data_IF_988917603605
#
_entry.id   IF_988917603605
#
_cell.length_a   1.000
_cell.length_b   1.000
_cell.length_c   1.000
_cell.angle_alpha   90.00
_cell.angle_beta   90.00
_cell.angle_gamma   90.00
#
_symmetry.space_group_name_H-M   'P 1'
#
loop_
_entity.id
_entity.type
_entity.pdbx_description
1 polymer ?
#
# COMPACT_ATOMS: atom_id res chain seq x y z
N UNK A 1 -26.78 -13.00 23.23
CA UNK A 1 -27.40 -13.04 22.11
C UNK A 1 -26.73 -14.40 21.78
N UNK A 2 -27.26 -15.36 21.30
CA UNK A 2 -26.81 -16.56 20.47
C UNK A 2 -26.66 -15.95 18.94
N UNK A 3 -25.34 -16.14 18.23
CA UNK A 3 -25.75 -15.83 16.95
C UNK A 3 -25.85 -16.28 16.13
N UNK A 4 -26.94 -16.39 15.43
CA UNK A 4 -27.78 -17.24 14.69
C UNK A 4 -27.01 -17.30 13.22
N UNK A 5 -26.03 -17.85 13.37
CA UNK A 5 -24.68 -18.20 12.13
C UNK A 5 -25.50 -19.45 11.50
N UNK A 6 -26.90 -20.39 11.73
CA UNK A 6 -26.92 -21.40 10.91
C UNK A 6 -28.17 -21.11 10.50
N UNK A 7 -28.99 -19.94 10.61
CA UNK A 7 -30.58 -19.47 10.36
C UNK A 7 -29.71 -18.93 8.73
N UNK A 8 -29.74 -19.50 7.92
CA UNK A 8 -29.43 -19.20 6.46
C UNK A 8 -30.76 -19.29 5.86
N UNK A 9 -31.45 -18.72 4.88
CA UNK A 9 -32.39 -18.92 4.10
C UNK A 9 -31.98 -19.65 2.76
N UNK A 10 -33.01 -20.32 2.02
CA UNK A 10 -32.39 -21.44 1.16
C UNK A 10 -31.43 -20.72 0.24
N UNK A 11 -31.84 -18.96 -0.11
CA UNK A 11 -30.49 -18.62 -1.13
C UNK A 11 -29.40 -18.64 -0.69
N UNK A 12 -29.07 -18.42 0.53
CA UNK A 12 -28.02 -18.17 1.02
C UNK A 12 -27.54 -19.35 1.39
N UNK A 13 -27.72 -20.70 1.67
CA UNK A 13 -27.63 -21.80 1.70
C UNK A 13 -27.04 -22.27 0.21
N UNK A 14 -27.72 -22.05 -0.82
CA UNK A 14 -27.27 -22.70 -2.08
C UNK A 14 -25.58 -21.85 -2.52
N UNK A 15 -25.68 -20.43 -1.80
CA UNK A 15 -24.60 -19.68 -1.94
C UNK A 15 -23.36 -20.25 -1.51
N UNK A 16 -23.48 -20.42 -0.13
CA UNK A 16 -22.54 -21.52 0.60
C UNK A 16 -21.96 -22.84 0.36
N UNK A 17 -23.07 -23.33 -0.39
CA UNK A 17 -22.59 -24.94 -1.08
C UNK A 17 -21.56 -24.50 -1.82
N UNK A 18 -21.96 -23.15 -2.94
CA UNK A 18 -21.48 -23.12 -4.32
C UNK A 18 -20.10 -22.87 -3.96
N UNK A 19 -20.07 -21.59 -2.88
CA UNK A 19 -18.34 -21.44 -2.25
C UNK A 19 -17.64 -22.36 -1.76
N UNK A 20 -18.13 -23.13 -0.81
CA UNK A 20 -18.12 -24.54 -0.82
C UNK A 20 -17.68 -25.72 -1.71
N UNK A 21 -18.09 -25.62 -2.51
CA UNK A 21 -17.97 -26.25 -3.84
C UNK A 21 -16.67 -26.16 -4.63
N UNK A 22 -16.53 -24.60 -4.70
CA UNK A 22 -15.29 -23.98 -5.55
C UNK A 22 -14.05 -24.14 -5.09
N UNK A 23 -14.32 -24.26 -3.56
CA UNK A 23 -12.98 -24.03 -2.70
C UNK A 23 -12.39 -25.68 -2.56
N UNK A 24 -13.21 -26.76 -2.75
CA UNK A 24 -12.97 -27.98 -2.86
C UNK A 24 -12.66 -28.34 -4.19
N UNK A 25 -12.77 -27.57 -5.39
CA UNK A 25 -12.45 -27.62 -6.48
C UNK A 25 -10.76 -27.05 -6.52
N UNK A 26 -10.48 -25.94 -6.03
CA UNK A 26 -9.31 -25.69 -6.01
C UNK A 26 -8.68 -26.02 -5.22
N UNK A 27 -8.56 -26.84 -3.92
CA UNK A 27 -7.91 -27.32 -2.99
C UNK A 27 -7.48 -28.76 -3.96
N UNK A 28 -8.31 -29.55 -4.89
CA UNK A 28 -7.93 -30.68 -5.59
C UNK A 28 -7.20 -30.22 -6.39
N UNK A 29 -7.19 -29.02 -7.42
CA UNK A 29 -6.18 -28.52 -8.17
C UNK A 29 -4.99 -28.35 -7.55
N UNK A 30 -4.36 -27.57 -6.36
CA UNK A 30 -3.72 -27.36 -5.36
C UNK A 30 -3.08 -28.91 -4.97
N UNK A 31 -3.57 -29.79 -4.32
CA UNK A 31 -3.00 -31.47 -3.93
C UNK A 31 -2.40 -31.95 -5.13
N UNK A 32 -3.49 -31.91 -6.21
CA UNK A 32 -2.68 -32.49 -7.19
C UNK A 32 -1.33 -31.87 -7.63
N UNK A 33 -0.81 -30.93 -7.61
CA UNK A 33 0.41 -30.50 -8.41
C UNK A 33 1.54 -30.28 -7.46
N UNK A 34 0.93 -29.78 -5.75
CA UNK A 34 2.08 -30.03 -4.83
C UNK A 34 2.74 -31.07 -4.29
N UNK A 35 2.59 -32.02 -4.74
CA UNK A 35 2.92 -33.37 -4.78
C UNK A 35 3.41 -33.88 -5.80
N UNK A 36 3.58 -32.98 -6.91
CA UNK A 36 4.17 -33.48 -8.54
C UNK A 36 5.49 -33.44 -8.35
N UNK A 37 6.50 -34.89 -8.78
CA UNK A 37 8.06 -34.61 -8.15
C UNK A 37 8.36 -33.43 -9.82
N UNK A 38 7.75 -33.75 -10.63
CA UNK A 38 8.45 -33.04 -12.10
C UNK A 38 7.93 -31.73 -11.78
N UNK A 39 7.45 -31.02 -10.86
CA UNK A 39 6.55 -29.27 -10.78
C UNK A 39 7.32 -28.76 -10.06
N UNK A 40 8.01 -28.21 -10.65
CA UNK A 40 9.07 -27.28 -9.43
C UNK A 40 8.27 -26.18 -9.12
N UNK A 41 7.30 -25.49 -9.85
CA UNK A 41 6.98 -24.51 -9.14
C UNK A 41 5.01 -24.54 -9.36
N UNK A 42 4.66 -23.93 -8.03
CA UNK A 42 3.12 -23.83 -7.93
C UNK A 42 2.54 -23.08 -8.34
N UNK A 43 1.74 -22.87 -9.76
CA UNK A 43 1.12 -22.14 -9.76
C UNK A 43 -0.44 -21.42 -9.52
N UNK A 44 -0.46 -20.74 -8.81
CA UNK A 44 -1.80 -20.06 -8.28
C UNK A 44 -2.48 -19.51 -9.20
N UNK A 45 -3.40 -19.28 -10.19
CA UNK A 45 -3.75 -18.67 -11.14
C UNK A 45 -4.80 -17.38 -10.12
N UNK A 46 -4.97 -17.01 -9.07
CA UNK A 46 -5.64 -16.09 -8.44
C UNK A 46 -4.40 -15.37 -8.22
N UNK A 47 -3.23 -15.39 -7.42
CA UNK A 47 -1.97 -14.67 -6.94
C UNK A 47 -1.68 -13.94 -8.39
N UNK A 48 -1.72 -14.77 -9.71
CA UNK A 48 -0.71 -13.85 -10.51
C UNK A 48 -2.36 -13.03 -11.02
N UNK A 49 -3.45 -13.34 -11.12
CA UNK A 49 -4.43 -12.58 -11.88
C UNK A 49 -4.71 -11.37 -10.86
N UNK A 50 -4.56 -11.06 -9.58
CA UNK A 50 -4.04 -10.46 -8.39
C UNK A 50 -2.95 -9.24 -9.06
N UNK A 51 -1.66 -10.39 -8.98
CA UNK A 51 -0.47 -9.06 -9.37
C UNK A 51 -0.55 -8.51 -10.63
N UNK A 52 -1.57 -9.41 -12.05
CA UNK A 52 -1.45 -8.71 -13.16
C UNK A 52 -2.68 -7.61 -13.27
N UNK A 53 -3.64 -7.73 -12.26
CA UNK A 53 -4.05 -6.45 -11.79
C UNK A 53 -3.75 -5.34 -11.23
N UNK A 54 -2.72 -5.56 -10.21
CA UNK A 54 -1.86 -4.25 -10.00
C UNK A 54 -1.16 -3.64 -10.49
N UNK A 55 -0.39 -4.48 -12.19
CA UNK A 55 0.67 -4.22 -12.78
C UNK A 55 -0.01 -3.28 -14.26
N UNK A 56 -1.71 -3.83 -14.89
CA UNK A 56 -2.82 -3.38 -15.29
C UNK A 56 -3.03 -1.98 -14.79
N UNK A 57 -2.85 -0.97 -14.03
CA UNK A 57 -2.92 -0.05 -13.49
C UNK A 57 -3.64 0.89 -14.34
N UNK A 58 -2.91 1.06 -15.28
CA UNK A 58 -2.65 2.13 -16.66
C UNK A 58 -3.97 1.77 -17.38
N UNK A 59 -4.40 0.76 -17.69
CA UNK A 59 -4.59 0.12 -18.85
C UNK A 59 -6.50 0.60 -18.07
N UNK A 60 -6.48 0.63 -17.08
CA UNK A 60 -7.91 0.65 -16.28
C UNK A 60 -8.05 2.15 -15.99
N UNK A 61 -6.78 2.79 -16.30
CA UNK A 61 -7.50 4.24 -15.16
C UNK A 61 -8.20 5.50 -16.02
N UNK A 62 -9.27 5.86 -15.56
CA UNK A 62 -10.55 6.65 -15.36
C UNK A 62 -10.07 7.84 -15.17
N UNK A 63 -10.09 8.98 -16.36
CA UNK A 63 -9.55 10.05 -15.99
C UNK A 63 -10.66 11.06 -15.04
N UNK A 64 -9.78 11.05 -13.76
CA UNK A 64 -10.99 11.57 -12.88
C UNK A 64 -10.11 12.81 -12.27
N UNK A 65 -11.16 14.47 -12.20
CA UNK A 65 -10.15 15.52 -11.67
C UNK A 65 -10.15 15.81 -10.36
N UNK A 66 -11.01 15.34 -9.61
CA UNK A 66 -11.20 15.04 -8.18
C UNK A 66 -9.91 14.12 -7.80
N UNK A 67 -10.03 13.17 -8.57
CA UNK A 67 -8.59 12.14 -7.63
C UNK A 67 -7.10 12.69 -8.14
N UNK A 68 -7.17 13.25 -9.79
CA UNK A 68 -5.88 13.81 -9.76
C UNK A 68 -5.78 15.16 -8.17
N UNK A 69 -6.19 15.83 -8.38
CA UNK A 69 -5.99 17.28 -7.47
C UNK A 69 -5.59 16.50 -6.19
N UNK A 70 -6.43 15.67 -5.71
CA UNK A 70 -6.33 15.21 -4.27
C UNK A 70 -5.23 14.53 -4.12
N UNK A 71 -4.87 13.59 -5.08
CA UNK A 71 -3.22 12.90 -4.88
C UNK A 71 -2.07 14.10 -5.29
N UNK A 72 -2.30 15.09 -6.22
CA UNK A 72 -1.26 15.67 -6.32
C UNK A 72 -1.10 16.81 -5.01
N UNK A 73 -2.35 17.41 -4.92
CA UNK A 73 -2.41 18.35 -3.80
C UNK A 73 -1.61 17.37 -2.19
N UNK A 74 -1.87 16.02 -1.72
CA UNK A 74 -1.19 15.44 -0.78
C UNK A 74 0.14 15.88 -0.89
N UNK A 75 1.08 14.96 -2.22
CA UNK A 75 2.08 15.02 -2.82
C UNK A 75 3.09 16.65 -2.38
N UNK A 76 2.22 17.62 -3.20
CA UNK A 76 2.70 18.81 -3.06
C UNK A 76 2.88 19.73 -1.86
N UNK A 77 1.48 19.42 -0.98
CA UNK A 77 1.23 19.54 0.82
C UNK A 77 2.54 19.14 1.50
N UNK A 78 3.00 17.84 1.29
CA UNK A 78 4.26 17.48 2.02
C UNK A 78 5.35 17.94 1.37
N UNK A 79 5.78 18.53 0.13
CA UNK A 79 6.50 18.89 -0.19
C UNK A 79 7.12 20.16 0.57
N UNK A 80 5.77 21.28 0.39
CA UNK A 80 5.69 22.72 1.07
C UNK A 80 6.27 22.54 2.48
N UNK A 81 5.36 21.39 3.32
CA UNK A 81 5.88 21.62 4.76
C UNK A 81 6.89 20.98 4.76
N UNK A 82 7.25 20.69 4.31
CA UNK A 82 8.95 20.19 4.76
C UNK A 82 9.52 20.92 4.06
N UNK A 83 9.49 22.09 3.41
CA UNK A 83 10.49 22.87 2.47
C UNK A 83 10.84 24.18 3.72
N UNK A 84 9.37 24.51 4.27
CA UNK A 84 8.92 25.53 5.28
C UNK A 84 10.15 24.79 6.52
N UNK A 85 9.47 23.69 6.91
CA UNK A 85 10.62 23.03 8.19
C UNK A 85 11.83 23.41 8.06
N UNK A 86 11.80 23.22 6.90
CA UNK A 86 13.67 23.52 6.70
C UNK A 86 14.39 24.73 6.71
N UNK A 87 13.27 25.47 5.55
CA UNK A 87 13.51 26.87 5.72
C UNK A 87 13.73 27.57 7.50
N UNK A 88 12.59 26.97 7.95
CA UNK A 88 12.61 27.84 9.45
C UNK A 88 13.75 27.89 9.86
N UNK A 89 14.31 26.47 10.07
CA UNK A 89 15.30 25.84 11.10
C UNK A 89 16.61 26.57 10.59
N UNK A 90 16.70 26.65 9.19
CA UNK A 90 18.16 27.01 8.74
C UNK A 90 18.02 28.82 9.06
N UNK A 91 17.04 29.64 8.75
CA UNK A 91 16.91 30.97 8.79
C UNK A 91 16.82 30.76 11.03
N UNK A 92 16.51 29.84 11.62
CA UNK A 92 17.00 30.17 13.10
C UNK A 92 18.70 29.80 13.55
N UNK A 93 18.67 29.15 13.15
CA UNK A 93 20.29 28.91 13.08
C UNK A 93 21.08 29.48 12.40
N UNK A 94 21.05 30.18 11.01
CA UNK A 94 21.75 31.47 10.98
C UNK A 94 21.35 32.68 11.71
N UNK A 95 19.99 33.10 12.34
CA UNK A 95 19.92 33.97 13.40
C UNK A 95 21.30 33.73 13.95
N UNK A 96 21.23 32.59 15.08
CA UNK A 96 22.14 32.27 15.94
C UNK A 96 23.85 32.55 15.59
N UNK A 97 24.13 32.35 14.47
CA UNK A 97 25.30 32.59 14.29
C UNK A 97 25.81 33.91 13.77
N UNK A 98 24.90 34.97 13.36
CA UNK A 98 25.09 36.21 13.52
C UNK A 98 24.58 36.93 14.00
N UNK A 99 24.10 36.47 15.51
CA UNK A 99 24.01 37.05 16.76
C UNK A 99 25.11 37.10 17.73
N UNK A 100 25.91 36.12 17.34
CA UNK A 100 27.07 35.44 17.98
C UNK A 100 27.01 34.60 19.44
N UNK A 101 26.01 34.69 19.39
CA UNK A 101 24.95 33.56 20.82
C UNK A 101 25.75 32.30 20.40
N UNK A 102 26.29 31.78 19.42
CA UNK A 102 27.22 30.16 19.19
C UNK A 102 28.37 30.90 19.06
N UNK A 103 29.11 30.08 19.50
CA UNK A 103 30.64 30.59 19.39
C UNK A 103 31.28 30.07 18.42
N UNK A 104 32.28 30.64 17.42
CA UNK A 104 33.09 30.02 16.05
C UNK A 104 33.50 28.60 16.26
N UNK A 105 33.74 28.23 17.44
CA UNK A 105 34.43 27.02 18.08
C UNK A 105 33.23 25.77 18.08
N UNK A 106 32.10 26.18 18.25
CA UNK A 106 30.76 25.24 18.38
C UNK A 106 30.32 24.95 17.05
N UNK A 107 30.40 25.72 16.18
CA UNK A 107 29.02 25.42 15.15
C UNK A 107 29.89 24.55 14.33
N UNK A 108 28.65 23.58 13.57
CA UNK A 108 29.07 21.79 12.81
C UNK A 108 29.54 22.17 11.71
N UNK A 109 29.53 23.41 10.97
CA UNK A 109 29.93 23.24 9.52
C UNK A 109 31.32 24.00 9.78
N UNK A 110 31.79 24.67 10.13
CA UNK A 110 33.01 25.44 10.26
C UNK A 110 34.33 25.53 9.36
N UNK A 111 34.62 24.21 8.55
CA UNK A 111 35.37 23.47 7.60
C UNK A 111 35.00 23.02 6.54
N UNK A 112 33.68 22.76 6.52
CA UNK A 112 33.61 22.08 5.45
C UNK A 112 32.63 22.91 4.26
#
# INVERSE_FOLDING_TARGET
MSKKVYDLTPEQRELALWRDAKRKQLRELYLRDSGHPTKSLLFDTGIYRFAAAKTSLDIYFVPSLRRYLSQVGVVASLIVVTALALKKDRDKREHLYRTGQIDYASRSHRFC
#
